data_IF_270560210921
#
_entry.id   IF_270560210921
#
_cell.length_a   1.000
_cell.length_b   1.000
_cell.length_c   1.000
_cell.angle_alpha   90.00
_cell.angle_beta   90.00
_cell.angle_gamma   90.00
#
_symmetry.space_group_name_H-M   'P 1'
#
loop_
_entity.id
_entity.type
_entity.pdbx_description
1 polymer ?
#
# COMPACT_ATOMS: atom_id res chain seq x y z
N UNK A 1 17.12 27.10 -28.49
CA UNK A 1 17.89 26.17 -27.42
C UNK A 1 19.42 25.78 -28.64
N UNK A 2 19.81 25.11 -27.82
CA UNK A 2 21.04 24.29 -28.67
C UNK A 2 20.66 23.19 -29.47
N UNK A 3 21.08 22.77 -29.99
CA UNK A 3 20.51 21.38 -30.72
C UNK A 3 20.68 20.18 -29.57
N UNK A 4 22.03 20.59 -28.99
CA UNK A 4 22.77 19.61 -28.03
C UNK A 4 21.81 19.25 -26.57
N UNK A 5 20.71 20.55 -25.81
CA UNK A 5 20.37 20.33 -25.14
C UNK A 5 19.33 19.61 -25.70
N UNK A 6 18.33 20.16 -27.16
CA UNK A 6 17.23 19.30 -27.42
C UNK A 6 17.07 17.44 -27.24
N UNK A 7 18.02 17.23 -27.59
CA UNK A 7 19.01 16.07 -27.94
C UNK A 7 18.88 15.78 -26.43
N UNK A 8 19.81 15.87 -25.53
CA UNK A 8 19.25 15.66 -24.02
C UNK A 8 17.88 15.48 -23.31
N UNK A 9 17.29 16.10 -23.78
CA UNK A 9 15.60 16.13 -23.70
C UNK A 9 15.46 15.14 -23.57
N UNK A 10 15.24 14.55 -24.76
CA UNK A 10 15.05 13.36 -25.71
C UNK A 10 15.49 12.08 -25.39
N UNK A 11 16.24 12.45 -24.63
CA UNK A 11 17.29 10.90 -24.19
C UNK A 11 16.44 10.01 -23.02
N UNK A 12 15.77 10.63 -22.36
CA UNK A 12 14.81 9.86 -21.73
C UNK A 12 13.31 9.84 -22.52
N UNK A 13 12.86 8.57 -21.19
CA UNK A 13 11.42 8.02 -22.21
C UNK A 13 10.47 9.30 -21.69
N UNK A 14 9.74 9.76 -22.90
CA UNK A 14 8.59 11.40 -22.69
C UNK A 14 7.97 10.94 -24.18
N UNK A 15 6.89 11.73 -23.65
CA UNK A 15 5.59 12.16 -24.54
C UNK A 15 6.36 13.39 -25.88
N UNK A 16 6.18 12.76 -27.28
CA UNK A 16 7.24 13.85 -28.35
C UNK A 16 5.95 15.04 -28.57
N UNK A 17 4.67 14.59 -28.35
CA UNK A 17 3.87 15.83 -28.68
C UNK A 17 4.13 17.04 -27.00
N UNK A 18 3.94 16.53 -26.29
CA UNK A 18 4.03 17.66 -24.89
C UNK A 18 5.87 17.94 -25.12
N UNK A 19 6.86 17.28 -24.91
CA UNK A 19 8.51 17.50 -25.16
C UNK A 19 8.52 18.63 -26.78
N UNK A 20 8.06 18.69 -28.01
CA UNK A 20 7.92 19.67 -28.70
C UNK A 20 7.42 20.93 -27.85
N UNK A 21 6.21 21.00 -27.63
CA UNK A 21 5.57 22.09 -27.41
C UNK A 21 6.32 22.82 -25.84
N UNK A 22 7.14 22.00 -24.98
CA UNK A 22 7.91 22.60 -24.23
C UNK A 22 8.95 22.82 -24.35
N UNK A 23 9.86 22.67 -25.47
CA UNK A 23 11.03 23.31 -26.22
C UNK A 23 10.89 24.38 -26.39
N UNK A 24 9.72 24.81 -27.53
CA UNK A 24 9.20 25.67 -28.66
C UNK A 24 8.93 27.06 -27.22
N UNK A 25 7.92 26.41 -26.04
CA UNK A 25 7.31 27.45 -25.38
C UNK A 25 8.62 28.21 -24.50
N UNK A 26 9.82 27.03 -23.86
CA UNK A 26 10.95 27.89 -23.35
C UNK A 26 11.75 28.88 -24.53
N UNK A 27 11.70 28.56 -25.54
CA UNK A 27 12.47 29.42 -26.76
C UNK A 27 11.91 30.57 -26.69
N UNK A 28 10.22 30.37 -27.04
CA UNK A 28 9.42 31.31 -27.24
C UNK A 28 9.51 32.62 -25.99
N UNK A 29 9.75 31.79 -24.60
CA UNK A 29 9.73 32.54 -23.15
C UNK A 29 11.27 32.85 -23.16
N UNK A 30 11.94 32.40 -23.67
CA UNK A 30 13.29 33.46 -23.65
C UNK A 30 13.38 34.64 -24.30
N UNK A 31 12.61 34.46 -25.83
CA UNK A 31 13.11 35.52 -26.71
C UNK A 31 12.17 36.73 -25.95
N UNK A 32 11.41 36.41 -25.44
CA UNK A 32 10.10 37.45 -24.62
C UNK A 32 10.82 38.32 -23.58
N UNK A 33 11.08 37.26 -23.02
CA UNK A 33 12.07 37.75 -21.40
C UNK A 33 13.43 38.61 -21.86
N UNK A 34 13.93 37.95 -22.70
CA UNK A 34 14.81 38.95 -23.48
C UNK A 34 15.29 40.49 -23.72
N UNK A 35 13.62 40.10 -24.67
CA UNK A 35 13.27 41.63 -25.51
C UNK A 35 12.80 42.11 -24.65
N UNK A 36 11.71 42.17 -23.90
CA UNK A 36 11.01 42.69 -22.25
C UNK A 36 11.26 42.62 -20.98
N UNK A 37 12.19 43.99 -20.47
CA UNK A 37 12.05 43.79 -18.90
C UNK A 37 11.48 43.25 -18.32
N UNK A 38 11.25 41.90 -17.46
CA UNK A 38 10.07 41.62 -17.14
C UNK A 38 10.76 42.02 -15.63
N UNK A 39 9.35 42.92 -15.01
CA UNK A 39 8.98 43.44 -13.96
C UNK A 39 8.53 42.69 -12.61
N UNK A 40 9.23 42.19 -11.54
CA UNK A 40 8.73 41.56 -10.07
C UNK A 40 9.22 40.50 -10.18
N UNK A 41 8.05 39.22 -9.43
CA UNK A 41 8.70 38.35 -8.96
C UNK A 41 8.99 37.07 -10.15
N UNK A 42 10.01 36.82 -9.89
CA UNK A 42 10.44 35.46 -11.00
C UNK A 42 11.25 34.54 -10.46
N UNK A 43 10.57 33.34 -11.01
CA UNK A 43 11.10 32.02 -10.47
C UNK A 43 12.34 31.18 -11.32
N UNK A 44 13.43 30.93 -10.75
CA UNK A 44 14.39 30.24 -11.30
C UNK A 44 14.03 28.78 -11.82
N UNK A 45 13.60 28.61 -13.52
CA UNK A 45 13.34 27.06 -13.57
C UNK A 45 14.47 26.54 -14.19
N UNK A 46 14.63 24.89 -14.19
CA UNK A 46 15.63 24.61 -14.48
C UNK A 46 14.77 23.84 -15.74
N UNK A 47 15.52 24.09 -17.03
CA UNK A 47 15.27 23.57 -18.54
C UNK A 47 15.29 22.21 -18.53
N UNK A 48 16.27 21.25 -18.18
CA UNK A 48 16.24 19.85 -17.93
C UNK A 48 15.89 20.06 -16.12
N UNK A 49 14.59 19.16 -16.24
CA UNK A 49 14.43 18.90 -14.70
C UNK A 49 15.32 18.27 -13.37
N UNK A 50 16.02 18.64 -12.63
CA UNK A 50 16.89 18.07 -11.83
C UNK A 50 16.66 17.02 -10.92
N UNK A 51 15.21 16.54 -11.15
CA UNK A 51 14.81 15.05 -10.38
C UNK A 51 15.70 13.77 -10.50
N UNK A 52 15.58 12.85 -9.42
CA UNK A 52 16.64 12.07 -9.60
C UNK A 52 16.02 10.87 -10.82
N UNK A 53 14.65 10.63 -11.68
CA UNK A 53 14.44 9.64 -12.27
C UNK A 53 14.41 10.26 -13.48
N UNK A 54 15.15 11.95 -13.67
CA UNK A 54 15.54 12.95 -15.00
C UNK A 54 16.86 13.17 -15.01
N UNK A 55 16.99 14.36 -14.84
CA UNK A 55 18.91 14.77 -15.02
C UNK A 55 19.33 15.18 -14.01
N UNK A 56 19.30 14.52 -12.49
CA UNK A 56 20.10 15.08 -11.39
C UNK A 56 21.43 15.49 -11.77
N UNK A 57 22.42 15.32 -12.87
CA UNK A 57 23.55 15.88 -13.35
C UNK A 57 23.34 17.48 -13.57
N UNK A 58 22.47 17.73 -14.21
CA UNK A 58 22.33 19.21 -14.72
C UNK A 58 21.64 20.04 -13.60
N UNK A 59 21.67 19.64 -12.16
CA UNK A 59 20.79 20.20 -10.86
C UNK A 59 20.98 21.50 -10.83
N UNK A 60 23.06 21.55 -10.66
CA UNK A 60 23.54 23.08 -10.07
C UNK A 60 23.45 24.48 -11.43
N UNK A 61 23.13 25.17 -10.95
CA UNK A 61 23.23 26.62 -11.77
C UNK A 61 24.59 27.15 -11.55
N UNK A 62 25.60 26.59 -10.72
CA UNK A 62 26.56 27.56 -11.04
C UNK A 62 27.48 26.33 -11.82
N UNK A 63 27.18 25.10 -12.05
CA UNK A 63 27.94 24.26 -12.88
C UNK A 63 27.18 24.48 -14.62
N UNK A 64 25.90 24.64 -14.79
CA UNK A 64 25.25 24.63 -15.49
C UNK A 64 24.45 26.28 -15.93
N UNK A 65 24.81 26.98 -15.60
CA UNK A 65 24.45 28.43 -15.39
C UNK A 65 23.10 28.25 -16.73
N UNK A 66 23.40 27.29 -18.08
CA UNK A 66 22.28 27.51 -19.18
C UNK A 66 21.47 26.47 -19.35
N UNK A 67 21.32 25.95 -17.72
CA UNK A 67 20.28 24.92 -17.50
C UNK A 67 18.99 26.10 -17.02
N UNK A 68 19.09 27.43 -16.47
CA UNK A 68 18.51 28.05 -15.69
C UNK A 68 18.21 29.34 -16.85
N UNK A 69 16.49 29.39 -16.38
CA UNK A 69 15.98 30.56 -17.12
C UNK A 69 14.58 31.14 -15.78
N UNK A 70 14.68 32.63 -15.92
CA UNK A 70 13.89 33.26 -15.19
C UNK A 70 12.51 33.07 -15.92
N UNK A 71 11.71 32.67 -14.83
CA UNK A 71 9.89 32.79 -15.12
C UNK A 71 9.23 33.45 -14.42
N UNK A 72 8.48 34.44 -15.06
CA UNK A 72 6.77 34.92 -14.16
C UNK A 72 6.59 33.18 -13.70
N UNK A 73 5.76 33.57 -12.07
CA UNK A 73 5.12 32.34 -11.88
C UNK A 73 3.54 31.79 -12.21
N UNK A 74 3.16 32.80 -13.80
CA UNK A 74 2.44 32.12 -14.74
C UNK A 74 3.27 31.36 -15.96
N UNK A 75 4.34 31.49 -15.91
CA UNK A 75 5.53 30.93 -16.71
C UNK A 75 5.79 29.50 -16.71
N UNK A 76 6.57 29.83 -15.55
CA UNK A 76 6.92 28.78 -14.63
C UNK A 76 5.37 27.52 -14.24
N UNK A 77 4.45 27.97 -13.99
CA UNK A 77 3.31 26.85 -13.86
C UNK A 77 2.79 26.26 -15.24
N UNK A 78 2.96 26.78 -16.20
CA UNK A 78 2.94 26.27 -18.08
C UNK A 78 4.30 25.39 -17.85
N UNK A 79 5.18 25.53 -17.49
CA UNK A 79 6.50 25.28 -18.23
C UNK A 79 6.22 23.87 -17.58
N UNK A 80 5.99 23.77 -16.38
CA UNK A 80 5.60 22.77 -15.09
C UNK A 80 4.77 21.38 -15.60
N UNK A 81 3.64 22.25 -16.12
CA UNK A 81 2.50 21.58 -16.81
C UNK A 81 3.08 20.68 -17.92
N UNK A 82 3.17 21.23 -19.25
CA UNK A 82 4.28 20.61 -19.74
C UNK A 82 5.26 19.74 -19.99
N UNK A 83 5.57 20.13 -18.66
CA UNK A 83 6.87 18.91 -18.34
C UNK A 83 6.22 17.50 -17.77
N UNK A 84 5.32 17.78 -16.65
CA UNK A 84 4.37 16.41 -16.23
C UNK A 84 3.91 15.78 -17.51
N UNK A 85 3.21 16.60 -18.22
CA UNK A 85 3.07 15.87 -19.62
C UNK A 85 4.02 15.25 -20.71
N UNK A 86 4.75 15.93 -20.39
CA UNK A 86 6.19 15.08 -21.53
C UNK A 86 6.58 13.80 -20.58
N UNK A 87 7.07 14.15 -19.61
CA UNK A 87 8.12 12.78 -18.79
C UNK A 87 6.75 12.20 -17.52
N UNK A 88 5.68 13.04 -16.93
CA UNK A 88 5.50 12.55 -15.89
C UNK A 88 6.39 11.76 -14.86
N UNK A 89 6.38 10.83 -14.17
CA UNK A 89 6.77 10.60 -13.09
C UNK A 89 7.26 11.63 -11.85
N UNK A 90 8.33 12.40 -11.60
CA UNK A 90 8.69 13.44 -10.61
C UNK A 90 7.82 14.70 -10.62
N UNK A 91 7.96 14.86 -12.39
CA UNK A 91 7.53 16.24 -12.71
C UNK A 91 5.87 15.93 -12.25
N UNK A 92 5.04 14.86 -12.34
CA UNK A 92 3.73 15.04 -12.15
C UNK A 92 3.30 15.40 -10.22
N UNK A 93 4.10 15.21 -9.30
CA UNK A 93 4.68 15.59 -7.83
C UNK A 93 5.03 16.64 -7.86
N UNK A 94 5.69 17.42 -8.92
CA UNK A 94 6.21 18.92 -9.06
C UNK A 94 5.08 19.90 -9.16
N UNK A 95 4.59 19.35 -10.65
CA UNK A 95 3.18 20.01 -10.91
C UNK A 95 2.15 19.95 -10.07
N UNK A 96 1.74 18.49 -9.18
CA UNK A 96 0.76 18.66 -8.11
C UNK A 96 0.92 19.78 -7.12
N UNK A 97 2.25 19.91 -6.46
CA UNK A 97 2.36 20.63 -5.59
C UNK A 97 1.69 21.95 -6.21
N UNK A 98 2.76 22.91 -7.16
CA UNK A 98 2.20 24.05 -7.27
C UNK A 98 0.85 24.24 -7.74
N UNK A 99 0.54 22.98 -8.09
CA UNK A 99 -1.34 23.52 -8.44
C UNK A 99 -1.64 23.59 -7.12
N UNK A 100 -2.04 22.39 -5.92
CA UNK A 100 -2.04 22.68 -4.48
C UNK A 100 -1.94 24.15 -3.91
N UNK A 101 -0.94 24.46 -3.74
CA UNK A 101 0.22 25.73 -3.53
C UNK A 101 -0.90 27.18 -3.77
N UNK A 102 -1.44 26.90 -4.95
CA UNK A 102 -1.69 28.61 -5.57
C UNK A 102 -3.28 28.01 -5.55
N UNK A 103 -3.88 29.21 -4.91
CA UNK A 103 -5.49 28.89 -4.94
C UNK A 103 -6.14 29.62 -5.94
N UNK A 104 -5.09 30.47 -6.79
CA UNK A 104 -5.75 31.62 -7.55
C UNK A 104 -4.88 30.78 -8.68
N UNK A 105 -4.46 29.39 -8.92
CA UNK A 105 -4.18 29.12 -10.59
C UNK A 105 -5.24 28.43 -10.99
N UNK A 106 -5.59 28.79 -12.35
CA UNK A 106 -7.23 28.27 -12.79
C UNK A 106 -7.22 26.64 -12.56
N UNK A 107 -8.05 26.74 -12.29
CA UNK A 107 -8.80 25.48 -11.89
C UNK A 107 -8.66 24.42 -13.15
N UNK A 108 -8.10 23.16 -12.47
CA UNK A 108 -7.90 21.99 -13.83
C UNK A 108 -9.26 22.01 -14.20
N UNK A 109 -9.62 21.17 -15.54
CA UNK A 109 -10.74 20.55 -15.42
C UNK A 109 -10.95 19.28 -14.42
N UNK A 110 -12.23 18.67 -14.56
CA UNK A 110 -12.69 17.40 -13.58
C UNK A 110 -11.51 16.42 -13.88
N UNK A 111 -11.36 16.09 -15.11
CA UNK A 111 -10.72 14.74 -16.18
C UNK A 111 -9.31 15.71 -15.62
N UNK A 112 -8.53 16.53 -16.11
CA UNK A 112 -7.25 16.94 -15.65
C UNK A 112 -6.83 16.38 -14.58
N UNK A 113 -8.13 16.97 -13.18
CA UNK A 113 -7.67 16.37 -11.80
C UNK A 113 -7.53 15.15 -11.41
N UNK A 114 -8.53 14.65 -12.20
CA UNK A 114 -8.25 13.30 -11.77
C UNK A 114 -7.05 11.82 -12.22
N UNK A 115 -6.96 12.71 -13.25
CA UNK A 115 -5.36 11.90 -14.10
C UNK A 115 -4.28 12.36 -13.44
N UNK A 116 -4.19 13.81 -13.01
CA UNK A 116 -3.26 14.15 -12.11
C UNK A 116 -3.42 13.23 -10.29
N UNK A 117 -4.33 13.17 -10.37
CA UNK A 117 -4.28 12.51 -9.10
C UNK A 117 -4.07 10.67 -9.18
N UNK A 118 -4.41 10.24 -10.30
CA UNK A 118 -4.08 8.67 -10.23
C UNK A 118 -2.22 8.80 -10.77
N UNK A 119 -1.80 9.11 -11.53
CA UNK A 119 -0.58 9.19 -12.05
C UNK A 119 -0.09 9.54 -10.65
N UNK A 120 -0.07 10.82 -9.90
CA UNK A 120 0.62 10.94 -8.49
C UNK A 120 0.67 9.86 -7.59
N UNK A 121 -0.23 8.93 -7.41
CA UNK A 121 -0.77 8.07 -6.44
C UNK A 121 0.53 6.89 -7.38
N UNK A 122 0.23 6.53 -8.34
CA UNK A 122 1.03 5.59 -8.91
C UNK A 122 2.07 6.31 -8.79
N UNK A 123 3.14 7.15 -9.10
CA UNK A 123 4.38 7.58 -8.94
C UNK A 123 4.83 7.36 -7.29
N UNK A 124 4.14 8.29 -6.77
CA UNK A 124 4.34 8.24 -5.04
C UNK A 124 4.05 6.67 -4.60
N UNK A 125 3.70 5.66 -5.07
CA UNK A 125 3.05 4.52 -4.87
C UNK A 125 4.84 3.57 -4.91
N UNK A 126 5.31 3.80 -6.58
CA UNK A 126 6.25 3.16 -7.40
C UNK A 126 7.26 3.56 -6.45
N UNK A 127 7.46 4.81 -6.02
CA UNK A 127 8.59 5.48 -5.03
C UNK A 127 8.68 4.74 -3.48
N UNK A 128 7.48 4.51 -2.60
CA UNK A 128 7.51 3.54 -1.67
C UNK A 128 7.52 2.24 -1.94
N UNK A 129 7.31 1.68 -3.15
CA UNK A 129 7.12 0.28 -2.97
C UNK A 129 8.72 -0.34 -2.61
N UNK A 130 8.69 -1.19 -1.60
CA UNK A 130 10.01 -1.94 -0.90
C UNK A 130 11.01 -1.28 -0.38
N UNK A 131 10.28 -0.01 -0.07
CA UNK A 131 11.35 0.83 1.02
C UNK A 131 10.79 0.35 2.55
N UNK A 132 11.94 -0.60 3.27
CA UNK A 132 11.57 -0.97 4.76
C UNK A 132 11.88 0.09 5.63
N UNK A 133 10.78 0.63 6.60
CA UNK A 133 11.07 1.58 7.43
C UNK A 133 12.15 1.29 8.29
N UNK A 134 12.82 1.96 9.45
CA UNK A 134 13.84 2.03 10.35
C UNK A 134 12.98 0.97 11.21
N UNK A 135 13.73 -0.03 11.80
CA UNK A 135 13.41 -0.80 12.83
C UNK A 135 12.97 -0.10 13.74
N UNK A 136 14.02 1.37 14.47
CA UNK A 136 13.26 2.54 15.74
C UNK A 136 11.67 2.58 15.00
N UNK A 137 11.50 3.37 14.02
CA UNK A 137 10.19 3.86 13.23
C UNK A 137 9.24 2.66 13.36
N UNK A 138 9.39 1.73 13.31
CA UNK A 138 8.33 0.25 13.46
C UNK A 138 8.29 0.06 15.08
N UNK A 139 9.34 0.47 15.91
CA UNK A 139 8.70 -0.24 17.09
C UNK A 139 8.02 1.39 18.02
N UNK A 140 8.33 2.64 17.51
CA UNK A 140 8.09 3.64 18.07
C UNK A 140 6.65 3.75 17.08
N UNK A 141 5.89 3.70 15.81
CA UNK A 141 4.70 3.57 15.56
C UNK A 141 4.33 2.17 16.39
N UNK A 142 4.80 1.05 16.67
CA UNK A 142 3.78 -0.20 17.50
C UNK A 142 3.24 0.56 18.64
N UNK A 143 4.39 1.08 19.50
CA UNK A 143 4.26 1.42 20.89
C UNK A 143 3.04 2.53 21.05
N UNK A 144 2.98 3.82 19.85
CA UNK A 144 1.92 4.82 20.27
C UNK A 144 0.92 4.41 19.41
N UNK A 145 0.68 2.87 18.66
CA UNK A 145 -0.82 2.07 18.40
C UNK A 145 -1.13 1.43 19.63
N UNK A 146 -0.11 1.07 20.20
CA UNK A 146 -0.96 0.33 21.51
C UNK A 146 -1.01 1.30 22.91
N UNK A 147 -0.59 2.15 23.04
CA UNK A 147 -0.87 3.71 23.37
C UNK A 147 -2.51 3.92 23.40
N UNK A 148 -2.63 4.30 22.15
CA UNK A 148 -3.91 4.46 21.47
C UNK A 148 -4.92 3.77 22.08
N UNK A 149 -4.73 2.35 21.67
CA UNK A 149 -5.53 1.90 21.88
C UNK A 149 -5.67 1.25 23.96
N UNK A 150 -4.91 1.94 24.49
CA UNK A 150 -5.03 1.47 25.54
C UNK A 150 -6.48 1.87 26.32
N UNK A 151 -6.33 3.56 25.74
CA UNK A 151 -8.00 4.28 25.98
C UNK A 151 -9.03 3.80 25.85
N UNK A 152 -10.02 3.50 26.56
CA UNK A 152 -11.19 3.10 26.17
C UNK A 152 -12.05 3.74 25.30
N UNK A 153 -12.09 5.15 25.17
CA UNK A 153 -12.80 6.43 24.48
C UNK A 153 -12.07 6.16 22.85
N UNK A 154 -10.90 5.73 22.48
CA UNK A 154 -10.16 5.80 21.42
C UNK A 154 -11.16 4.42 20.64
N UNK A 155 -10.86 2.98 21.81
CA UNK A 155 -11.97 2.03 21.24
C UNK A 155 -12.88 2.22 20.27
N UNK A 156 -14.02 2.86 21.46
CA UNK A 156 -15.47 3.04 21.37
C UNK A 156 -15.45 3.99 20.48
N UNK A 157 -14.82 5.30 20.22
CA UNK A 157 -14.58 5.90 18.63
C UNK A 157 -14.70 5.55 17.59
N UNK A 158 -13.50 4.19 17.88
CA UNK A 158 -13.04 3.39 16.10
C UNK A 158 -14.42 2.04 16.04
N UNK A 159 -14.59 1.67 17.23
CA UNK A 159 -15.79 0.57 17.26
C UNK A 159 -16.83 1.24 16.64
N UNK A 160 -17.80 2.52 16.57
CA UNK A 160 -18.97 2.93 16.33
C UNK A 160 -18.97 3.58 14.93
N UNK A 161 -17.33 4.46 14.66
CA UNK A 161 -16.80 4.34 13.46
C UNK A 161 -16.93 3.56 12.40
N UNK A 162 -16.74 2.45 12.60
CA UNK A 162 -16.85 1.31 11.73
C UNK A 162 -18.36 0.38 11.83
N UNK A 163 -18.90 1.21 12.58
CA UNK A 163 -20.50 0.45 12.59
C UNK A 163 -21.39 0.36 11.36
N UNK A 164 -21.66 -0.82 11.28
CA UNK A 164 -22.88 -0.59 9.89
C UNK A 164 -21.96 -0.30 8.56
N UNK A 165 -20.68 -0.07 8.42
CA UNK A 165 -20.16 -0.13 6.76
C UNK A 165 -19.95 -1.09 6.53
N UNK A 166 -20.64 -1.82 5.20
CA UNK A 166 -20.45 -2.30 3.88
C UNK A 166 -19.45 -2.38 3.04
N UNK A 167 -18.37 -2.95 3.25
CA UNK A 167 -17.73 -3.41 2.06
C UNK A 167 -18.09 -3.31 0.77
N UNK A 168 -17.68 -2.78 -0.06
CA UNK A 168 -17.73 -3.14 -1.82
C UNK A 168 -17.83 -4.54 -2.33
N UNK A 169 -18.25 -5.25 -3.56
CA UNK A 169 -18.21 -6.44 -3.84
C UNK A 169 -16.86 -6.42 -4.16
N UNK A 170 -16.31 -5.44 -4.96
CA UNK A 170 -14.33 -5.48 -5.66
C UNK A 170 -13.75 -5.91 -3.50
N UNK A 171 -14.19 -5.25 -3.20
CA UNK A 171 -13.10 -5.73 -1.91
C UNK A 171 -13.54 -6.72 -1.13
N UNK A 172 -14.78 -7.23 -1.03
CA UNK A 172 -14.99 -8.40 -0.71
C UNK A 172 -14.45 -9.42 -1.34
N UNK A 173 -14.53 -9.47 -2.64
CA UNK A 173 -13.78 -10.45 -3.94
C UNK A 173 -11.92 -10.50 -3.43
N UNK A 174 -11.68 -9.08 -3.29
CA UNK A 174 -10.24 -8.72 -2.92
C UNK A 174 -9.31 -9.45 -1.94
N UNK A 175 -10.64 -9.38 -0.85
CA UNK A 175 -10.29 -10.40 0.44
C UNK A 175 -10.69 -11.72 0.28
N UNK A 176 -11.14 -12.26 -0.38
CA UNK A 176 -11.50 -13.86 -0.97
C UNK A 176 -10.30 -14.20 -1.71
N UNK A 177 -9.86 -13.85 -2.96
CA UNK A 177 -8.55 -13.93 -3.18
C UNK A 177 -7.15 -13.86 -2.02
N UNK A 178 -7.33 -12.96 -1.65
CA UNK A 178 -6.02 -13.19 -0.67
C UNK A 178 -5.53 -14.07 0.45
N UNK A 179 -7.11 -14.48 1.07
CA UNK A 179 -7.49 -15.34 1.86
C UNK A 179 -6.70 -16.86 1.49
N UNK A 180 -7.33 -17.63 0.11
CA UNK A 180 -7.04 -18.44 -1.12
C UNK A 180 -5.57 -18.22 -0.97
N UNK A 181 -5.04 -17.62 -1.33
CA UNK A 181 -3.75 -17.11 -1.54
C UNK A 181 -2.76 -17.17 -0.38
N UNK A 182 -2.72 -17.32 0.94
CA UNK A 182 -2.57 -17.36 2.35
C UNK A 182 -1.49 -18.30 2.50
N UNK A 183 -0.48 -17.83 2.40
CA UNK A 183 0.68 -18.96 2.60
C UNK A 183 0.19 -19.74 4.41
N UNK A 184 0.45 -20.81 4.62
CA UNK A 184 0.74 -21.66 5.67
C UNK A 184 1.95 -21.15 6.63
N UNK A 185 1.37 -20.97 7.76
CA UNK A 185 2.07 -20.60 8.89
C UNK A 185 3.27 -21.26 8.61
N UNK A 186 4.23 -20.42 8.98
CA UNK A 186 5.85 -20.83 9.65
C UNK A 186 5.82 -22.13 11.10
N UNK A 187 6.86 -22.49 11.40
CA UNK A 187 6.58 -23.29 12.58
C UNK A 187 7.40 -22.57 13.76
N UNK A 188 7.69 -21.43 13.43
CA UNK A 188 8.19 -20.52 14.35
C UNK A 188 6.84 -19.35 14.73
N UNK A 189 5.90 -19.47 14.02
CA UNK A 189 4.58 -18.46 14.03
C UNK A 189 3.94 -19.52 14.66
N UNK A 190 3.74 -20.61 14.18
CA UNK A 190 2.98 -21.94 15.29
C UNK A 190 3.23 -22.28 16.61
N UNK A 191 4.44 -22.17 17.10
CA UNK A 191 4.46 -22.22 18.36
C UNK A 191 5.11 -20.59 19.12
N UNK A 192 4.96 -19.66 18.23
CA UNK A 192 4.30 -18.38 18.62
C UNK A 192 3.26 -18.01 19.45
N UNK A 193 2.41 -18.75 18.71
CA UNK A 193 0.84 -18.40 19.04
C UNK A 193 0.35 -19.58 19.98
N UNK A 194 1.23 -20.44 20.01
CA UNK A 194 1.04 -21.64 20.71
C UNK A 194 1.59 -21.30 22.50
N UNK A 195 2.10 -20.45 22.17
CA UNK A 195 2.73 -19.79 23.28
C UNK A 195 2.12 -18.71 24.27
N UNK A 196 1.65 -17.65 23.38
CA UNK A 196 0.41 -16.61 23.81
C UNK A 196 -0.74 -17.50 24.08
N UNK A 197 -1.54 -18.73 23.60
CA UNK A 197 -2.67 -18.90 23.69
C UNK A 197 -2.53 -20.01 25.14
N UNK A 198 -1.24 -20.62 25.32
CA UNK A 198 -0.96 -21.14 26.71
C UNK A 198 -1.60 -20.76 27.67
N UNK A 199 -2.30 -21.04 28.67
CA UNK A 199 -2.13 -20.45 30.22
C UNK A 199 -3.18 -19.36 30.37
N UNK A 200 -3.74 -19.07 28.96
CA UNK A 200 -5.00 -18.29 29.12
C UNK A 200 -6.44 -18.71 29.16
N UNK A 201 -6.92 -17.77 30.76
CA UNK A 201 -7.82 -18.13 31.54
C UNK A 201 -9.57 -17.39 30.54
N UNK A 202 -10.26 -19.02 30.27
CA UNK A 202 -11.56 -18.45 29.71
C UNK A 202 -12.34 -17.47 30.56
N UNK A 203 -13.04 -16.38 30.11
CA UNK A 203 -14.04 -15.63 31.43
C UNK A 203 -15.05 -16.48 31.66
N UNK A 204 -15.60 -16.06 32.52
CA UNK A 204 -17.43 -17.11 33.14
C UNK A 204 -18.22 -16.60 32.29
N UNK A 205 -18.17 -15.39 31.15
CA UNK A 205 -19.60 -15.41 30.37
C UNK A 205 -18.93 -16.15 28.85
N UNK A 206 -17.69 -16.21 28.50
CA UNK A 206 -17.69 -16.55 27.56
C UNK A 206 -17.89 -18.49 27.82
N UNK A 207 -17.28 -18.63 28.92
CA UNK A 207 -17.64 -20.12 29.04
C UNK A 207 -18.85 -20.71 29.09
N UNK A 208 -19.81 -20.08 29.65
CA UNK A 208 -21.37 -19.78 29.54
C UNK A 208 -22.11 -19.76 28.35
N UNK A 209 -21.53 -18.84 27.39
CA UNK A 209 -21.63 -18.68 25.88
C UNK A 209 -21.41 -19.92 25.33
N UNK A 210 -20.28 -20.75 25.80
CA UNK A 210 -19.66 -22.50 24.66
C UNK A 210 -20.86 -23.37 25.81
N UNK A 211 -21.54 -23.31 26.26
CA UNK A 211 -22.43 -24.62 27.12
C UNK A 211 -23.83 -24.52 27.07
N UNK A 212 -24.38 -25.74 26.71
CA UNK A 212 -25.63 -25.62 26.46
C UNK A 212 -26.45 -24.62 25.45
N UNK A 213 -27.97 -24.94 25.93
CA UNK A 213 -28.62 -23.74 24.93
C UNK A 213 -28.37 -22.42 24.38
N UNK A 214 -27.10 -22.03 25.39
CA UNK A 214 -26.52 -20.60 24.87
C UNK A 214 -25.67 -20.59 24.02
N UNK A 215 -25.09 -22.08 23.58
CA UNK A 215 -24.56 -22.02 22.63
C UNK A 215 -24.86 -21.87 21.31
N UNK A 216 -24.46 -21.02 19.87
CA UNK A 216 -25.53 -20.78 19.03
C UNK A 216 -25.51 -21.87 18.47
N UNK A 217 -24.61 -23.36 18.61
CA UNK A 217 -24.57 -25.01 17.51
C UNK A 217 -25.39 -25.78 18.69
N UNK A 218 -25.69 -24.83 19.52
CA UNK A 218 -26.61 -26.32 20.19
C UNK A 218 -27.58 -26.65 19.96
N UNK A 219 -28.35 -27.94 19.52
CA UNK A 219 -29.17 -28.30 18.77
C UNK A 219 -29.34 -28.06 17.23
N UNK A 220 -28.14 -27.75 17.13
CA UNK A 220 -28.35 -27.86 15.30
C UNK A 220 -27.85 -28.64 14.77
N UNK A 221 -28.48 -29.72 14.01
CA UNK A 221 -28.29 -30.97 13.65
C UNK A 221 -27.59 -30.79 11.98
N UNK A 222 -26.44 -31.26 11.99
CA UNK A 222 -25.52 -31.24 10.52
C UNK A 222 -26.49 -31.78 9.38
N UNK A 223 -26.18 -31.16 8.35
CA UNK A 223 -26.50 -31.57 6.75
C UNK A 223 -26.39 -33.36 7.02
N UNK A 224 -27.49 -33.80 5.96
CA UNK A 224 -26.70 -35.30 5.80
C UNK A 224 -25.53 -35.19 4.91
N UNK A 225 -25.52 -33.92 3.89
CA UNK A 225 -24.38 -34.06 3.46
C UNK A 225 -22.77 -33.55 3.83
N UNK A 226 -23.31 -32.82 4.92
CA UNK A 226 -21.83 -32.59 5.87
C UNK A 226 -21.38 -33.55 6.54
N UNK A 227 -22.49 -35.08 7.07
CA UNK A 227 -22.61 -36.01 7.90
C UNK A 227 -21.49 -37.44 6.97
N UNK A 228 -22.05 -37.72 5.82
CA UNK A 228 -21.21 -38.19 4.71
C UNK A 228 -20.04 -37.73 4.83
N UNK A 229 -19.81 -36.25 4.34
CA UNK A 229 -17.95 -36.16 4.10
C UNK A 229 -17.09 -36.27 5.62
N UNK A 230 -17.71 -36.38 6.55
CA UNK A 230 -17.11 -36.46 8.01
C UNK A 230 -16.66 -37.83 7.58
N UNK A 231 -17.69 -38.46 7.23
CA UNK A 231 -17.54 -40.33 7.53
C UNK A 231 -16.74 -40.69 6.35
N UNK A 232 -16.91 -40.09 5.07
CA UNK A 232 -15.50 -40.25 4.29
C UNK A 232 -14.15 -39.91 4.48
N UNK A 233 -14.30 -38.98 5.10
CA UNK A 233 -13.09 -38.34 5.53
C UNK A 233 -12.24 -39.26 6.41
N UNK A 234 -13.11 -39.60 7.44
CA UNK A 234 -12.66 -40.13 8.88
C UNK A 234 -12.09 -41.59 8.27
N UNK A 235 -12.56 -42.55 7.10
CA UNK A 235 -12.32 -43.57 6.54
C UNK A 235 -11.13 -43.26 6.07
N UNK A 236 -10.59 -42.17 5.90
CA UNK A 236 -9.03 -42.25 4.73
C UNK A 236 -8.05 -41.62 6.06
N UNK A 237 -8.72 -41.88 7.03
CA UNK A 237 -7.36 -41.55 8.40
C UNK A 237 -6.61 -43.00 9.09
N UNK A 238 -5.39 -42.90 8.58
CA UNK A 238 -4.39 -44.17 8.73
C UNK A 238 -4.72 -44.58 10.43
N UNK A 239 -4.85 -45.48 10.74
CA UNK A 239 -4.68 -46.78 11.90
C UNK A 239 -3.45 -46.62 12.60
N UNK A 240 -3.35 -46.75 13.81
CA UNK A 240 -2.25 -46.75 13.76
C UNK A 240 -2.37 -48.30 14.88
N UNK A 241 -1.18 -49.12 15.26
CA UNK A 241 -1.06 -50.10 15.92
C UNK A 241 -0.33 -50.04 17.25
N UNK A 242 -0.96 -50.12 18.13
CA UNK A 242 -0.40 -50.13 19.69
C UNK A 242 0.43 -51.13 19.67
N UNK A 243 1.90 -51.15 20.11
CA UNK A 243 3.06 -51.61 20.47
C UNK A 243 2.64 -52.74 21.73
N UNK A 244 1.84 -51.94 22.55
CA UNK A 244 1.60 -52.67 23.87
C UNK A 244 0.85 -53.77 23.75
N UNK A 245 -0.41 -52.97 23.27
CA UNK A 245 -2.07 -54.21 23.33
C UNK A 245 -2.32 -54.94 21.66
N UNK A 246 -1.17 -54.30 20.63
CA UNK A 246 -1.50 -55.10 19.51
C UNK A 246 -2.83 -54.30 18.06
N UNK A 247 -3.40 -53.81 19.38
CA UNK A 247 -5.16 -52.87 18.52
C UNK A 247 -4.60 -51.84 17.62
N UNK A 248 -5.42 -51.90 17.00
CA UNK A 248 -5.62 -50.88 15.53
C UNK A 248 -6.37 -49.82 16.08
N UNK A 249 -5.88 -48.80 16.10
CA UNK A 249 -7.01 -47.68 16.44
C UNK A 249 -6.56 -46.00 15.95
N UNK A 250 -7.34 -45.10 16.34
CA UNK A 250 -7.63 -43.88 15.03
C UNK A 250 -5.81 -43.33 15.69
N UNK A 251 -5.49 -42.27 15.24
CA UNK A 251 -4.43 -41.45 15.71
C UNK A 251 -4.57 -40.97 16.56
N UNK A 252 -5.70 -40.27 16.81
CA UNK A 252 -6.87 -39.74 18.49
C UNK A 252 -6.17 -40.54 19.39
N UNK A 253 -7.80 -41.96 19.19
CA UNK A 253 -7.06 -42.42 20.81
C UNK A 253 -5.92 -43.69 20.75
N UNK A 254 -5.19 -43.34 19.45
CA UNK A 254 -3.45 -43.90 20.11
C UNK A 254 -3.17 -42.59 21.33
N UNK A 255 -3.13 -41.95 20.68
CA UNK A 255 -2.13 -40.28 21.26
C UNK A 255 -3.11 -40.63 23.12
N UNK A 256 -4.14 -40.91 23.32
CA UNK A 256 -4.77 -40.63 24.16
C UNK A 256 -4.99 -41.34 25.37
N UNK A 257 -4.99 -43.01 24.68
CA UNK A 257 -5.11 -43.94 25.35
C UNK A 257 -4.24 -45.13 25.04
N UNK A 258 -3.52 -44.76 24.29
CA UNK A 258 -2.03 -46.07 23.80
C UNK A 258 -0.84 -45.68 23.57
N UNK A 259 0.16 -46.30 22.66
CA UNK A 259 0.96 -46.62 22.94
C UNK A 259 2.08 -46.29 24.38
N UNK A 260 2.79 -45.50 24.78
CA UNK A 260 3.03 -45.16 26.37
C UNK A 260 2.39 -44.71 27.26
N UNK A 261 0.63 -44.82 27.18
CA UNK A 261 -0.02 -44.78 27.93
C UNK A 261 -1.47 -46.20 28.33
N UNK A 262 -0.60 -46.83 27.37
CA UNK A 262 -1.30 -47.97 27.33
C UNK A 262 -1.73 -48.76 28.40
N UNK A 263 -2.44 -48.96 28.90
CA UNK A 263 -2.72 -49.73 30.64
C UNK A 263 -2.82 -51.54 29.80
N UNK A 264 -2.00 -52.07 29.68
CA UNK A 264 -2.20 -53.45 28.81
C UNK A 264 -3.42 -54.44 29.15
#
# INVERSE_FOLDING_TARGET
MSQSIILILQSKPHNSHYLKRYIKYIEEVSKYNNKYTITGYQEQHHILPKAKDLFPEYSSFKEHPWNKIPLTARQHFIAHHLLYKAFGGSQTAAFKRMYESNQNTGKLSSRQYETLKEKFSEYISSCLTGLKRSPEYCEEHSKRKTEFYKDENNRKKQSQACLGIKRSEQAKENMRVAFKNRPPKTKEQKDHLSKIMTGRVVSEETRNKMRGNNNPNYGITMSESHRKNISDSSKNVPKKTCEHCGKQVSPGNYTRWHGEKCRG
#
